data_IF_262193188069
#
_entry.id   IF_262193188069
#
_cell.length_a   1.000
_cell.length_b   1.000
_cell.length_c   1.000
_cell.angle_alpha   90.00
_cell.angle_beta   90.00
_cell.angle_gamma   90.00
#
_symmetry.space_group_name_H-M   'P 1'
#
loop_
_entity.id
_entity.type
_entity.pdbx_description
1 polymer ?
#
# COMPACT_ATOMS: atom_id res chain seq x y z
N UNK A 1 31.38 -13.23 -5.10
CA UNK A 1 30.41 -13.70 -5.24
C UNK A 1 29.51 -12.87 -4.66
N UNK A 2 28.60 -12.12 -5.75
CA UNK A 2 27.83 -10.66 -5.14
C UNK A 2 26.44 -11.00 -4.71
N UNK A 3 26.28 -10.53 -3.25
CA UNK A 3 25.11 -11.30 -2.75
C UNK A 3 23.88 -9.96 -3.22
N UNK A 4 23.00 -10.45 -3.41
CA UNK A 4 21.30 -10.41 -4.23
C UNK A 4 20.84 -9.51 -3.10
N UNK A 5 21.43 -8.73 -2.57
CA UNK A 5 20.44 -7.59 -1.53
C UNK A 5 19.39 -6.61 -1.85
N UNK A 6 18.42 -7.33 -2.18
CA UNK A 6 17.09 -6.50 -2.56
C UNK A 6 16.69 -5.48 -1.75
N UNK A 7 16.99 -4.51 -2.61
CA UNK A 7 17.36 -2.86 -1.48
C UNK A 7 16.09 -2.18 -1.68
N UNK A 8 15.83 -2.57 0.05
CA UNK A 8 14.58 -2.14 0.62
C UNK A 8 14.69 -0.35 0.35
N UNK A 9 13.42 -0.66 -0.40
CA UNK A 9 12.77 0.95 -0.66
C UNK A 9 12.99 1.97 0.45
N UNK A 10 13.91 2.70 0.36
CA UNK A 10 13.59 4.00 1.34
C UNK A 10 11.90 4.70 1.89
N UNK A 11 11.37 4.37 3.15
CA UNK A 11 10.04 4.29 3.32
C UNK A 11 9.25 5.62 2.95
N UNK A 12 9.83 6.91 2.39
CA UNK A 12 9.49 7.79 1.51
C UNK A 12 9.27 7.91 0.50
N UNK A 13 10.12 6.85 -0.53
CA UNK A 13 10.21 6.08 -1.49
C UNK A 13 8.63 5.45 -1.69
N UNK A 14 8.72 4.81 -0.87
CA UNK A 14 7.43 3.54 -1.10
C UNK A 14 6.13 4.24 -0.89
N UNK A 15 6.26 5.66 -0.20
CA UNK A 15 4.94 6.80 0.49
C UNK A 15 4.51 7.27 -0.80
N UNK A 16 6.03 7.85 -1.45
CA UNK A 16 5.53 8.60 -3.03
C UNK A 16 4.86 7.61 -4.07
N UNK A 17 5.49 6.42 -4.57
CA UNK A 17 4.86 5.36 -4.97
C UNK A 17 3.60 4.93 -4.79
N UNK A 18 3.29 4.81 -3.73
CA UNK A 18 2.15 4.60 -3.08
C UNK A 18 0.15 5.73 -3.67
N UNK A 19 1.48 6.93 -2.85
CA UNK A 19 0.23 8.63 -3.73
C UNK A 19 -0.17 8.16 -4.71
N UNK A 20 0.99 8.01 -5.77
CA UNK A 20 0.90 7.33 -7.27
C UNK A 20 0.20 6.16 -7.92
N UNK A 21 0.15 5.53 -7.00
CA UNK A 21 -0.89 4.15 -7.10
C UNK A 21 -2.07 4.46 -6.74
N UNK A 22 -2.56 4.78 -5.75
CA UNK A 22 -3.69 5.07 -5.08
C UNK A 22 -4.51 6.23 -6.07
N UNK A 23 -3.84 7.38 -6.83
CA UNK A 23 -4.07 8.42 -7.30
C UNK A 23 -4.80 7.98 -8.64
N UNK A 24 -3.86 7.25 -9.33
CA UNK A 24 -4.08 6.43 -10.68
C UNK A 24 -5.91 5.56 -10.39
N UNK A 25 -5.38 4.83 -9.25
CA UNK A 25 -6.38 3.77 -9.08
C UNK A 25 -7.93 4.65 -8.62
N UNK A 26 -7.94 6.02 -8.50
CA UNK A 26 -8.64 6.74 -7.91
C UNK A 26 -9.30 7.31 -9.09
N UNK A 27 -8.47 7.85 -10.11
CA UNK A 27 -9.05 8.48 -11.64
C UNK A 27 -9.45 7.41 -12.30
N UNK A 28 -8.99 6.40 -12.57
CA UNK A 28 -9.80 4.60 -12.98
C UNK A 28 -10.78 4.82 -12.50
N UNK A 29 -10.94 4.64 -11.37
CA UNK A 29 -11.95 3.99 -10.62
C UNK A 29 -13.72 5.74 -10.79
N UNK A 30 -13.49 6.89 -10.87
CA UNK A 30 -13.92 7.57 -11.02
C UNK A 30 -14.16 7.98 -12.81
N UNK A 31 -13.65 7.49 -13.73
CA UNK A 31 -14.00 7.08 -15.10
C UNK A 31 -13.29 9.00 -15.61
N UNK A 32 -12.33 9.62 -14.76
CA UNK A 32 -11.28 10.95 -14.97
C UNK A 32 -10.29 10.45 -15.77
N UNK A 33 -10.91 10.10 -17.28
CA UNK A 33 -10.19 10.00 -18.42
C UNK A 33 -8.60 11.43 -18.87
N UNK A 34 -9.05 12.26 -18.63
CA UNK A 34 -8.80 13.58 -19.24
C UNK A 34 -7.14 13.36 -18.68
N UNK A 35 -6.52 12.55 -17.86
CA UNK A 35 -5.10 12.14 -17.84
C UNK A 35 -5.03 10.82 -18.65
N UNK A 36 -5.95 9.74 -18.45
CA UNK A 36 -5.65 8.35 -19.00
C UNK A 36 -6.09 8.64 -20.46
N UNK A 37 -5.64 9.30 -21.81
CA UNK A 37 -5.82 8.76 -22.97
C UNK A 37 -5.23 7.53 -23.42
N UNK A 38 -5.91 6.78 -24.35
CA UNK A 38 -5.88 5.22 -24.72
C UNK A 38 -5.83 3.91 -23.45
N UNK A 39 -6.61 4.59 -22.68
CA UNK A 39 -6.84 3.55 -21.78
C UNK A 39 -8.06 2.55 -21.50
N UNK A 40 -9.00 2.26 -22.72
CA UNK A 40 -9.68 1.18 -22.92
C UNK A 40 -9.44 -0.15 -22.39
N UNK A 41 -7.70 -0.20 -22.51
CA UNK A 41 -7.73 -1.83 -22.07
C UNK A 41 -7.70 -1.50 -20.89
N UNK A 42 -6.95 -0.58 -20.04
CA UNK A 42 -7.11 -0.49 -18.91
C UNK A 42 -8.16 -0.80 -17.86
N UNK A 43 -8.82 -0.30 -17.98
CA UNK A 43 -10.57 -0.59 -17.78
C UNK A 43 -11.30 -1.64 -18.27
N UNK A 44 -10.27 -2.38 -18.76
CA UNK A 44 -11.07 -4.17 -19.21
C UNK A 44 -9.96 -4.85 -18.32
N UNK A 45 -8.99 -4.53 -17.88
CA UNK A 45 -7.99 -5.44 -17.18
C UNK A 45 -7.85 -4.96 -15.55
N UNK A 46 -7.82 -3.62 -14.89
CA UNK A 46 -8.01 -3.16 -14.03
C UNK A 46 -9.60 -2.62 -13.61
N UNK A 47 -10.33 -3.48 -12.96
CA UNK A 47 -11.81 -3.33 -12.42
C UNK A 47 -11.79 -2.94 -11.36
N UNK A 48 -12.01 -1.70 -11.23
CA UNK A 48 -12.60 -1.10 -10.05
C UNK A 48 -13.61 -0.63 -9.82
N UNK A 49 -14.42 -0.55 -8.75
CA UNK A 49 -15.82 -0.30 -8.45
C UNK A 49 -15.52 0.75 -6.86
N UNK A 50 -16.60 1.67 -6.66
CA UNK A 50 -17.03 2.17 -5.50
C UNK A 50 -18.02 1.33 -4.96
N UNK A 51 -17.85 0.92 -3.35
CA UNK A 51 -18.99 0.58 -2.81
C UNK A 51 -18.93 1.38 -1.29
N UNK A 52 -20.14 2.48 -1.16
CA UNK A 52 -19.50 3.29 -0.02
C UNK A 52 -18.66 4.21 0.08
N UNK A 53 -17.72 4.31 0.74
CA UNK A 53 -16.58 5.22 0.48
C UNK A 53 -15.18 3.99 0.28
N UNK A 54 -14.94 2.57 0.22
CA UNK A 54 -14.18 2.20 -0.12
C UNK A 54 -14.33 1.69 -1.98
N UNK A 55 -12.61 1.52 -1.95
CA UNK A 55 -12.47 1.34 -3.18
C UNK A 55 -11.62 -0.20 -3.51
N UNK A 56 -12.68 -0.85 -4.46
CA UNK A 56 -12.44 -2.03 -4.76
C UNK A 56 -11.95 -2.57 -5.84
N UNK A 57 -10.92 -2.75 -6.08
CA UNK A 57 -10.33 -3.49 -6.98
C UNK A 57 -9.81 -4.81 -7.38
N UNK A 58 -11.40 -5.21 -8.07
CA UNK A 58 -12.17 -6.23 -8.13
C UNK A 58 -11.18 -7.66 -9.37
N UNK A 59 -10.49 -7.01 -9.75
CA UNK A 59 -9.71 -7.80 -10.72
C UNK A 59 -8.51 -7.10 -11.51
N UNK A 60 -7.22 -7.33 -10.45
CA UNK A 60 -6.09 -6.59 -11.51
C UNK A 60 -4.67 -7.67 -11.71
N UNK A 61 -3.72 -7.25 -12.25
CA UNK A 61 -2.60 -7.57 -12.48
C UNK A 61 -1.52 -6.93 -12.15
N UNK A 62 -0.22 -7.41 -11.34
CA UNK A 62 0.65 -6.33 -11.12
C UNK A 62 1.36 -5.60 -12.33
N UNK A 63 1.34 -6.05 -13.45
CA UNK A 63 1.52 -5.58 -15.25
C UNK A 63 0.79 -4.52 -15.50
N UNK A 64 -0.80 -4.72 -14.97
CA UNK A 64 -1.43 -3.88 -15.77
C UNK A 64 -1.61 -2.88 -14.76
N UNK A 65 -1.32 -2.91 -13.21
CA UNK A 65 -1.12 -2.01 -12.39
C UNK A 65 -0.08 -1.18 -12.66
N UNK A 66 1.38 -1.69 -13.54
CA UNK A 66 2.60 -1.03 -13.71
C UNK A 66 2.04 0.34 -15.14
N UNK A 67 1.46 -0.79 -15.99
CA UNK A 67 1.02 0.21 -17.08
C UNK A 67 0.10 1.72 -16.44
N UNK A 68 -0.73 1.59 -15.67
CA UNK A 68 -2.01 2.13 -14.99
C UNK A 68 -0.98 3.21 -14.26
N UNK A 69 0.12 3.18 -13.99
CA UNK A 69 0.86 4.58 -13.38
C UNK A 69 1.63 5.12 -14.38
N UNK A 70 2.34 4.31 -15.18
CA UNK A 70 2.88 4.81 -16.34
C UNK A 70 2.28 5.64 -17.41
N UNK A 71 0.89 5.32 -17.43
CA UNK A 71 -0.15 6.42 -18.03
C UNK A 71 -0.96 7.73 -17.52
N UNK A 72 -0.73 6.95 -16.01
CA UNK A 72 -0.46 8.68 -15.15
C UNK A 72 -0.03 9.75 -14.72
N UNK A 73 1.32 9.10 -14.77
CA UNK A 73 3.09 9.66 -15.16
C UNK A 73 4.35 9.01 -14.85
N UNK A 74 4.03 7.98 -14.23
CA UNK A 74 5.55 7.44 -13.85
C UNK A 74 5.08 5.89 -13.64
N UNK A 75 6.38 5.63 -15.02
CA UNK A 75 6.13 3.74 -14.60
C UNK A 75 6.69 3.31 -13.21
N UNK A 76 5.71 2.45 -12.45
CA UNK A 76 6.32 1.69 -11.39
C UNK A 76 6.61 0.29 -11.94
N UNK A 77 7.81 -0.22 -11.46
CA UNK A 77 8.05 -1.92 -11.83
C UNK A 77 6.94 -2.37 -11.02
N UNK A 78 7.12 -3.65 -11.23
CA UNK A 78 6.41 -4.71 -10.63
C UNK A 78 6.52 -5.40 -9.06
N UNK A 79 8.03 -4.79 -9.09
CA UNK A 79 8.20 -5.16 -7.44
C UNK A 79 7.66 -4.21 -6.41
N UNK A 80 7.93 -2.88 -7.08
CA UNK A 80 7.86 -1.11 -6.26
C UNK A 80 6.05 -1.30 -5.91
N UNK A 81 5.87 -1.84 -6.87
CA UNK A 81 3.93 -1.83 -6.94
C UNK A 81 3.35 -3.18 -5.79
N UNK A 82 4.41 -4.14 -5.50
CA UNK A 82 4.62 -5.05 -4.64
C UNK A 82 4.59 -4.72 -3.39
N UNK A 83 5.38 -3.65 -3.29
CA UNK A 83 6.21 -3.69 -1.96
C UNK A 83 5.10 -2.03 -1.43
N UNK A 84 4.75 -1.19 -2.29
CA UNK A 84 3.52 -0.62 -2.37
C UNK A 84 2.40 -0.97 -1.86
N UNK A 85 1.86 -2.08 -2.10
CA UNK A 85 0.74 -2.79 -1.85
C UNK A 85 0.81 -3.82 -0.63
N UNK A 86 1.91 -4.15 -0.22
CA UNK A 86 2.35 -4.80 1.20
C UNK A 86 2.51 -3.67 2.16
N UNK A 87 3.02 -2.69 1.94
CA UNK A 87 3.02 -1.35 2.94
C UNK A 87 1.90 -0.60 2.91
N UNK A 88 0.46 -0.57 2.18
CA UNK A 88 -0.45 -0.14 2.41
C UNK A 88 -1.32 -1.69 3.32
N UNK A 89 -1.22 -2.89 2.94
CA UNK A 89 -2.14 -3.90 3.28
C UNK A 89 -1.42 -3.95 5.74
N UNK A 90 0.20 -3.78 5.64
CA UNK A 90 0.74 -3.58 6.78
C UNK A 90 0.44 -2.48 7.59
N UNK A 91 0.06 -1.06 6.84
CA UNK A 91 -0.81 -0.01 7.25
C UNK A 91 -2.13 -0.30 7.58
N UNK A 92 -2.83 -1.39 7.14
CA UNK A 92 -4.57 -1.73 7.21
C UNK A 92 -5.13 -0.62 6.53
N UNK A 93 -4.68 0.03 5.69
CA UNK A 93 -5.47 0.87 4.44
C UNK A 93 -6.15 0.23 3.43
N UNK A 94 -4.93 -1.35 3.30
CA UNK A 94 -5.17 -2.02 2.06
C UNK A 94 -5.65 -3.38 2.64
N UNK A 95 -7.14 -4.31 2.47
CA UNK A 95 -7.52 -5.06 2.42
C UNK A 95 -7.13 -6.31 1.04
N UNK A 96 -6.40 -7.37 1.51
CA UNK A 96 -5.87 -8.50 0.46
C UNK A 96 -7.36 -9.44 0.31
N UNK A 97 -7.95 -9.26 -0.83
CA UNK A 97 -9.54 -10.03 -0.53
C UNK A 97 -9.44 -11.53 -1.54
N UNK A 98 -8.12 -11.54 -2.13
CA UNK A 98 -7.62 -12.91 -2.22
C UNK A 98 -8.31 -14.16 -2.11
N UNK A 99 -8.76 -15.00 -1.83
CA UNK A 99 -9.43 -16.13 -1.49
C UNK A 99 -8.31 -17.11 -0.81
N UNK A 100 -8.28 -17.50 -0.07
CA UNK A 100 -7.37 -18.01 0.97
C UNK A 100 -6.45 -19.70 0.42
N UNK A 101 -6.48 -19.55 -0.51
CA UNK A 101 -5.82 -20.88 -1.85
C UNK A 101 -4.36 -21.04 -1.13
N UNK A 102 -3.72 -21.39 0.06
CA UNK A 102 -2.83 -22.08 0.06
C UNK A 102 -1.49 -20.46 0.59
N UNK A 103 -1.07 -19.98 1.40
CA UNK A 103 -0.01 -18.21 1.53
C UNK A 103 0.85 -18.79 0.58
N UNK A 104 1.23 -20.19 0.38
CA UNK A 104 2.80 -20.30 -0.93
C UNK A 104 2.28 -19.73 -2.23
N UNK A 105 0.73 -19.96 -2.46
CA UNK A 105 0.55 -19.58 -3.71
C UNK A 105 -0.21 -17.83 -4.01
N UNK A 106 -0.22 -17.55 -2.99
CA UNK A 106 -1.15 -16.02 -2.76
C UNK A 106 0.23 -15.49 -3.30
N UNK A 107 1.29 -15.14 -3.02
CA UNK A 107 2.53 -14.10 -3.32
C UNK A 107 2.57 -14.51 -4.50
N UNK A 108 2.81 -15.49 -5.05
CA UNK A 108 2.97 -16.16 -6.50
C UNK A 108 1.64 -15.52 -7.83
N UNK A 109 0.41 -15.13 -7.33
CA UNK A 109 -0.52 -15.27 -7.97
C UNK A 109 -0.38 -13.76 -8.60
N UNK A 110 -0.41 -13.72 -9.90
CA UNK A 110 -0.49 -12.67 -11.03
C UNK A 110 -1.54 -11.93 -10.59
N UNK A 111 -2.78 -12.63 -10.44
CA UNK A 111 -4.37 -11.86 -10.55
C UNK A 111 -4.21 -11.43 -8.84
N UNK A 112 -4.21 -10.04 -8.30
CA UNK A 112 -4.79 -9.21 -7.32
C UNK A 112 -5.77 -8.37 -7.66
N UNK A 113 -6.53 -9.13 -5.73
CA UNK A 113 -7.96 -8.42 -5.63
C UNK A 113 -7.87 -8.10 -4.24
N UNK A 114 -8.48 -6.73 -4.39
CA UNK A 114 -7.98 -6.01 -2.37
C UNK A 114 -8.86 -5.20 -2.60
N UNK A 115 -9.28 -4.45 -1.73
CA UNK A 115 -10.17 -3.40 -1.25
C UNK A 115 -9.33 -1.99 -0.57
N UNK A 116 -9.63 -0.80 -1.42
CA UNK A 116 -8.77 -0.20 -0.16
C UNK A 116 -9.69 1.22 0.44
N UNK A 117 -9.44 1.18 2.12
CA UNK A 117 -10.09 1.73 3.24
C UNK A 117 -9.97 3.09 2.83
N UNK A 118 -10.90 3.86 2.99
CA UNK A 118 -11.22 5.42 2.93
C UNK A 118 -12.57 5.89 2.97
N UNK A 119 -11.94 7.26 4.01
CA UNK A 119 -12.79 8.20 4.92
C UNK A 119 -14.16 8.69 3.69
N UNK A 120 -13.87 9.11 2.19
CA UNK A 120 -14.46 9.76 1.58
C UNK A 120 -14.63 8.90 0.03
N UNK A 121 -15.45 9.15 -0.68
CA UNK A 121 -15.29 9.06 -1.89
C UNK A 121 -14.66 9.96 -2.53
N UNK A 122 -14.15 11.04 -2.24
CA UNK A 122 -13.40 12.43 -2.70
C UNK A 122 -12.11 11.64 -3.07
N UNK A 123 -11.54 12.15 -4.19
CA UNK A 123 -10.00 11.72 -4.25
C UNK A 123 -9.15 12.77 -3.69
N UNK A 124 -9.74 14.03 -3.27
CA UNK A 124 -8.89 14.70 -3.18
C UNK A 124 -8.69 15.00 -1.34
N UNK A 125 -9.40 14.20 -1.06
CA UNK A 125 -9.69 14.52 0.81
C UNK A 125 -9.17 12.83 0.95
N UNK A 126 -9.12 12.08 0.53
CA UNK A 126 -8.80 10.64 0.12
C UNK A 126 -6.67 10.88 0.37
N UNK A 127 -6.57 11.48 -0.71
CA UNK A 127 -5.07 11.84 -0.71
C UNK A 127 -4.56 12.67 0.35
N UNK A 128 -5.30 13.63 0.78
CA UNK A 128 -4.56 14.45 1.99
C UNK A 128 -5.01 13.74 3.10
N UNK A 129 -5.98 12.92 3.45
CA UNK A 129 -5.68 11.99 4.58
C UNK A 129 -5.24 10.92 4.54
N UNK A 130 -4.48 10.45 3.42
CA UNK A 130 -3.59 9.15 3.67
C UNK A 130 -2.69 9.71 3.70
N UNK A 131 -1.80 10.60 2.59
CA UNK A 131 -0.66 11.45 2.69
C UNK A 131 0.18 12.62 2.77
N UNK A 132 -1.34 13.31 3.53
CA UNK A 132 -1.19 14.96 4.31
C UNK A 132 -0.77 15.40 3.61
N UNK A 133 -0.92 16.41 3.68
CA UNK A 133 -1.47 18.20 3.07
C UNK A 133 0.12 19.30 3.61
N UNK A 134 0.51 19.81 3.05
CA UNK A 134 1.05 21.06 3.11
C UNK A 134 2.62 20.39 4.60
N UNK A 135 2.20 20.97 5.58
CA UNK A 135 2.79 20.70 6.87
C UNK A 135 2.29 19.59 8.37
N UNK A 136 1.20 19.03 7.64
CA UNK A 136 0.18 18.04 8.35
C UNK A 136 0.44 16.95 7.89
N UNK A 137 0.71 15.83 8.57
CA UNK A 137 0.80 14.34 8.41
C UNK A 137 0.08 13.51 8.49
N UNK A 138 -0.04 12.71 7.35
CA UNK A 138 -1.07 11.79 6.64
C UNK A 138 -1.23 10.82 8.00
N UNK A 139 -2.66 10.15 7.60
CA UNK A 139 -2.69 8.42 8.16
C UNK A 139 -1.60 7.72 7.85
N UNK A 140 -0.76 7.49 6.64
CA UNK A 140 0.49 7.05 6.67
C UNK A 140 1.76 7.03 7.38
N UNK A 141 1.42 8.30 8.11
CA UNK A 141 2.77 8.78 9.11
C UNK A 141 2.34 8.26 10.45
N UNK A 142 1.29 8.96 10.62
CA UNK A 142 0.57 8.35 11.85
C UNK A 142 0.76 6.53 11.97
N UNK A 143 -0.05 5.96 11.06
CA UNK A 143 -0.24 4.33 11.35
C UNK A 143 1.25 4.03 11.34
N UNK A 144 2.14 4.39 10.84
CA UNK A 144 3.84 4.01 10.72
C UNK A 144 4.44 4.41 12.18
N UNK A 145 4.43 5.35 12.52
CA UNK A 145 4.70 5.97 13.81
C UNK A 145 4.28 4.97 14.99
N UNK A 146 2.87 4.27 14.75
CA UNK A 146 2.24 3.78 15.86
C UNK A 146 2.58 2.59 15.73
N UNK A 147 2.92 1.88 14.44
CA UNK A 147 3.51 0.70 14.56
C UNK A 147 4.84 0.61 15.00
N UNK A 148 5.97 1.04 14.70
CA UNK A 148 7.13 1.39 15.48
C UNK A 148 7.03 1.36 16.81
N UNK A 149 5.94 2.49 17.42
CA UNK A 149 5.84 2.03 18.87
C UNK A 149 5.66 1.20 19.45
N UNK A 150 4.96 0.64 18.90
CA UNK A 150 4.56 -1.03 19.49
C UNK A 150 5.52 -1.80 19.48
N UNK A 151 5.88 -2.23 18.23
CA UNK A 151 6.98 -3.18 18.43
C UNK A 151 8.16 -2.39 19.35
N UNK A 152 8.54 -1.52 19.68
CA UNK A 152 9.35 -0.68 20.86
C UNK A 152 8.54 -1.18 22.20
N UNK A 153 7.80 -1.13 22.40
CA UNK A 153 6.95 -1.53 23.73
C UNK A 153 6.87 -3.16 24.08
N UNK A 154 6.67 -3.80 22.88
CA UNK A 154 7.23 -4.86 22.92
C UNK A 154 7.93 -5.74 23.38
N UNK A 155 9.57 -5.15 22.82
CA UNK A 155 10.73 -5.40 23.06
C UNK A 155 11.26 -5.12 24.57
N UNK A 156 11.00 -3.76 25.32
CA UNK A 156 10.69 -3.30 26.68
C UNK A 156 9.97 -4.37 27.35
N UNK A 157 9.30 -4.50 27.09
CA UNK A 157 8.17 -5.89 27.52
C UNK A 157 8.59 -7.01 27.82
N UNK A 158 9.91 -7.70 26.68
CA UNK A 158 10.17 -8.97 26.82
C UNK A 158 11.92 -8.97 27.25
N UNK A 159 12.06 -8.11 27.38
CA UNK A 159 13.52 -7.12 28.01
C UNK A 159 13.37 -7.31 29.56
N UNK A 160 12.35 -6.54 29.62
CA UNK A 160 12.44 -6.65 31.50
C UNK A 160 12.49 -7.12 32.41
N UNK A 161 11.97 -8.20 32.19
CA UNK A 161 12.22 -9.37 32.86
C UNK A 161 13.57 -10.06 32.92
N UNK A 162 14.18 -10.21 32.30
CA UNK A 162 15.62 -10.10 32.06
C UNK A 162 16.47 -9.45 32.48
N UNK A 163 16.43 -8.00 32.72
CA UNK A 163 17.02 -6.89 33.53
C UNK A 163 16.87 -7.38 34.90
N UNK A 164 15.50 -7.14 35.41
CA UNK A 164 14.95 -7.61 36.98
C UNK A 164 15.36 -8.66 37.56
N UNK A 165 15.61 -9.52 36.96
CA UNK A 165 16.80 -11.04 37.17
C UNK A 165 17.86 -10.87 37.80
N UNK A 166 19.02 -9.85 36.66
CA UNK A 166 20.23 -9.84 36.64
C UNK A 166 20.33 -8.43 38.02
N UNK A 167 19.29 -7.91 37.81
CA UNK A 167 19.83 -7.13 39.42
C UNK A 167 19.45 -7.68 40.52
N UNK A 168 18.59 -8.55 40.77
CA UNK A 168 18.51 -9.48 42.22
C UNK A 168 19.59 -10.35 42.68
N UNK A 169 20.33 -10.48 41.52
CA UNK A 169 21.35 -11.32 41.80
C UNK A 169 22.75 -10.83 42.50
N UNK A 170 22.97 -9.39 42.49
CA UNK A 170 23.56 -8.80 43.25
C UNK A 170 23.65 -8.66 44.81
#
# INVERSE_FOLDING_TARGET
MQSNGGRHLGWKKIKGNARLLVEALHSLADEDFDKLKDCEYLTKTVDTCWEGTDLWVKKTRLRDLAELTDKWGKRLDREEIRNVIHSLKALKILEDKRGTTNSKTITGSDKWYFMLKFPSIDKQKNLDWLFGKEHKQGEWERRQLKKKNTAVAEIEDAIAPVIMRRLLQK
#
